data_IF_434766235841
#
_entry.id   IF_434766235841
#
_cell.length_a   1.000
_cell.length_b   1.000
_cell.length_c   1.000
_cell.angle_alpha   90.00
_cell.angle_beta   90.00
_cell.angle_gamma   90.00
#
_symmetry.space_group_name_H-M   'P 1'
#
loop_
_entity.id
_entity.type
_entity.pdbx_description
1 polymer ?
#
# COMPACT_ATOMS: atom_id res chain seq x y z
N UNK A 1 -19.40 12.89 6.19
CA UNK A 1 -17.90 12.88 6.20
C UNK A 1 -17.38 11.57 6.79
N UNK A 2 -17.77 11.08 7.56
CA UNK A 2 -17.07 9.39 8.25
C UNK A 2 -17.46 8.84 7.07
N UNK A 3 -18.20 8.58 6.06
CA UNK A 3 -18.29 7.67 5.19
C UNK A 3 -17.45 7.81 3.73
N UNK A 4 -17.40 9.17 4.02
CA UNK A 4 -15.98 9.82 2.63
C UNK A 4 -14.69 9.29 3.08
N UNK A 5 -14.64 8.80 4.65
CA UNK A 5 -12.84 8.74 4.96
C UNK A 5 -13.02 6.95 4.35
N UNK A 6 -14.33 5.99 4.95
CA UNK A 6 -14.17 5.22 5.09
C UNK A 6 -14.07 4.47 3.27
N UNK A 7 -14.75 4.79 2.55
CA UNK A 7 -14.48 4.79 1.21
C UNK A 7 -13.25 5.43 0.59
N UNK A 8 -12.39 6.42 1.04
CA UNK A 8 -11.55 6.45 0.75
C UNK A 8 -9.81 4.99 0.71
N UNK A 9 -10.58 5.09 2.26
CA UNK A 9 -9.66 3.60 3.13
C UNK A 9 -9.91 2.85 2.14
N UNK A 10 -11.43 2.02 1.97
CA UNK A 10 -11.33 0.96 0.71
C UNK A 10 -10.68 0.88 -0.30
N UNK A 11 -10.80 2.14 -0.95
CA UNK A 11 -10.25 2.59 -2.49
C UNK A 11 -8.54 2.27 -2.32
N UNK A 12 -7.97 2.96 -1.38
CA UNK A 12 -6.61 2.89 -0.66
C UNK A 12 -6.04 1.47 -0.84
N UNK A 13 -6.93 0.58 0.05
CA UNK A 13 -6.68 -1.09 -0.09
C UNK A 13 -6.95 -1.57 -1.90
N UNK A 14 -8.00 -1.11 -1.80
CA UNK A 14 -8.12 -1.84 -3.64
C UNK A 14 -7.05 -1.67 -4.86
N UNK A 15 -6.99 -0.39 -4.62
CA UNK A 15 -5.82 0.21 -5.78
C UNK A 15 -4.11 -0.24 -5.34
N UNK A 16 -3.99 -0.18 -4.31
CA UNK A 16 -2.26 -0.42 -3.84
C UNK A 16 -2.66 -2.45 -3.39
N UNK A 17 -1.93 -2.77 -4.31
CA UNK A 17 -2.03 -4.58 -4.42
C UNK A 17 -0.44 -4.89 -4.66
N UNK A 18 0.34 -4.32 -4.84
CA UNK A 18 2.41 -4.53 -5.48
C UNK A 18 2.46 -3.35 -6.36
N UNK A 19 3.54 -3.31 -6.95
CA UNK A 19 4.37 -2.49 -7.68
C UNK A 19 3.23 -1.48 -8.78
N UNK A 20 2.47 -0.39 -7.87
CA UNK A 20 1.85 0.63 -9.38
C UNK A 20 3.00 1.91 -9.61
N UNK A 21 3.63 1.90 -9.72
CA UNK A 21 4.98 3.29 -10.35
C UNK A 21 5.87 2.41 -11.11
N UNK A 22 6.10 3.18 -11.82
CA UNK A 22 7.59 3.05 -12.75
C UNK A 22 8.55 2.52 -12.14
N UNK A 23 9.72 1.96 -12.60
CA UNK A 23 10.31 1.14 -11.61
C UNK A 23 11.73 1.48 -13.01
N UNK A 24 12.91 1.81 -11.82
CA UNK A 24 14.35 1.47 -12.73
C UNK A 24 14.99 0.29 -11.68
N UNK A 25 14.47 -0.83 -11.45
CA UNK A 25 14.72 -1.89 -10.60
C UNK A 25 16.52 -2.62 -11.17
N UNK A 26 17.28 -2.45 -10.71
CA UNK A 26 18.55 -3.31 -10.39
C UNK A 26 19.17 -2.79 -11.70
N UNK A 27 20.22 -3.41 -12.09
CA UNK A 27 21.33 -2.95 -13.16
C UNK A 27 21.08 -3.23 -14.88
N UNK A 28 19.42 -3.54 -14.75
CA UNK A 28 19.21 -3.44 -16.06
C UNK A 28 17.65 -2.70 -16.15
N UNK A 29 18.14 -2.31 -14.83
CA UNK A 29 16.88 -0.94 -14.64
C UNK A 29 14.84 -1.64 -15.58
N UNK A 30 15.11 -2.50 -14.40
CA UNK A 30 13.57 -3.37 -14.95
C UNK A 30 12.60 -2.53 -14.43
N UNK A 31 11.69 -2.58 -15.27
CA UNK A 31 10.18 -1.67 -15.23
C UNK A 31 9.12 -2.46 -14.48
N UNK A 32 8.98 -2.29 -13.19
CA UNK A 32 8.26 -3.59 -12.41
C UNK A 32 6.76 -2.93 -12.15
N UNK A 33 6.34 -1.80 -12.55
CA UNK A 33 4.73 -1.32 -12.52
C UNK A 33 3.86 -2.49 -13.81
N UNK A 34 3.11 -2.65 -12.32
CA UNK A 34 2.00 -3.52 -13.11
C UNK A 34 1.89 -4.79 -12.67
N UNK A 35 3.40 -5.25 -12.80
CA UNK A 35 3.65 -6.82 -12.62
C UNK A 35 3.46 -6.99 -11.04
N UNK A 36 3.15 -8.52 -10.93
CA UNK A 36 3.08 -9.18 -9.67
C UNK A 36 4.77 -10.11 -9.59
N UNK A 37 4.65 -10.91 -8.71
CA UNK A 37 6.19 -11.46 -8.52
C UNK A 37 6.02 -12.89 -9.06
N UNK A 38 4.52 -13.22 -9.03
CA UNK A 38 4.40 -14.67 -10.06
C UNK A 38 5.19 -14.36 -11.66
N UNK A 39 4.81 -13.11 -12.28
CA UNK A 39 4.89 -13.01 -13.40
C UNK A 39 6.63 -12.47 -13.67
N UNK A 40 7.50 -11.82 -12.58
CA UNK A 40 8.48 -11.75 -12.69
C UNK A 40 9.49 -12.97 -12.45
N UNK A 41 9.00 -13.94 -11.77
CA UNK A 41 9.13 -15.34 -11.83
C UNK A 41 9.49 -16.44 -12.89
N UNK A 42 8.26 -16.19 -13.63
CA UNK A 42 8.05 -16.78 -15.10
C UNK A 42 9.15 -16.16 -16.06
N UNK A 43 9.21 -14.83 -15.91
CA UNK A 43 10.03 -14.13 -16.58
C UNK A 43 11.85 -14.53 -16.25
N UNK A 44 12.18 -14.67 -15.11
CA UNK A 44 13.22 -15.35 -14.67
C UNK A 44 13.48 -16.55 -14.69
N UNK A 45 12.72 -17.78 -15.33
CA UNK A 45 12.58 -18.87 -15.51
C UNK A 45 12.52 -19.33 -17.27
N UNK A 46 11.98 -17.99 -18.09
CA UNK A 46 12.08 -17.65 -19.84
C UNK A 46 13.35 -17.15 -19.77
N UNK A 47 14.27 -16.34 -19.10
CA UNK A 47 15.30 -15.82 -19.41
C UNK A 47 16.76 -16.80 -18.97
N UNK A 48 17.90 -16.54 -19.35
CA UNK A 48 19.47 -17.02 -18.96
C UNK A 48 20.33 -16.18 -18.20
N UNK A 49 21.33 -16.45 -17.97
CA UNK A 49 22.35 -15.58 -17.19
C UNK A 49 22.10 -14.64 -15.86
N UNK A 50 22.68 -13.10 -16.32
CA UNK A 50 22.80 -12.19 -15.57
C UNK A 50 21.09 -11.79 -15.69
N UNK A 51 20.41 -12.23 -16.45
CA UNK A 51 19.11 -11.54 -16.96
C UNK A 51 18.00 -12.16 -15.81
N UNK A 52 17.78 -13.23 -15.77
CA UNK A 52 17.35 -14.14 -14.79
C UNK A 52 17.66 -14.27 -13.59
N UNK A 53 18.54 -13.67 -13.25
CA UNK A 53 19.11 -13.24 -11.91
C UNK A 53 18.05 -12.00 -11.54
N UNK A 54 18.25 -11.30 -12.38
CA UNK A 54 17.88 -9.63 -12.47
C UNK A 54 16.64 -9.78 -12.10
N UNK A 55 15.55 -10.75 -12.71
CA UNK A 55 14.21 -11.06 -12.66
C UNK A 55 14.01 -12.05 -11.66
N UNK A 56 14.87 -12.71 -11.23
CA UNK A 56 14.53 -13.20 -9.40
C UNK A 56 14.54 -12.45 -8.53
N UNK A 57 15.98 -11.31 -8.26
CA UNK A 57 15.75 -10.16 -7.65
C UNK A 57 14.64 -9.28 -7.62
N UNK A 58 14.31 -9.24 -8.87
CA UNK A 58 12.84 -8.48 -8.71
C UNK A 58 11.65 -8.94 -8.24
N UNK A 59 11.37 -10.47 -8.57
CA UNK A 59 10.04 -11.15 -7.85
C UNK A 59 10.53 -11.12 -6.48
N UNK A 60 11.79 -11.47 -6.41
CA UNK A 60 11.67 -11.40 -4.57
C UNK A 60 11.43 -10.44 -3.99
N UNK A 61 11.57 -8.82 -4.60
CA UNK A 61 11.39 -7.83 -4.12
C UNK A 61 10.13 -7.55 -4.07
N UNK A 62 9.21 -8.09 -5.04
CA UNK A 62 7.91 -7.88 -5.56
C UNK A 62 7.16 -8.57 -4.11
N UNK A 63 7.54 -9.67 -3.87
CA UNK A 63 7.08 -10.04 -2.41
C UNK A 63 6.75 -9.54 -1.35
N UNK A 64 7.81 -8.91 -1.16
CA UNK A 64 7.83 -8.02 -0.03
C UNK A 64 6.86 -6.68 -0.04
N UNK A 65 6.55 -6.24 -1.50
CA UNK A 65 5.93 -4.99 -1.95
C UNK A 65 4.12 -6.07 -1.58
N UNK A 66 3.84 -6.85 -2.31
CA UNK A 66 2.60 -7.32 -2.15
C UNK A 66 2.26 -7.86 -0.81
N UNK A 67 3.28 -8.23 -0.13
CA UNK A 67 3.22 -8.58 1.27
C UNK A 67 2.36 -7.36 2.39
N UNK A 68 3.37 -6.32 1.92
CA UNK A 68 3.22 -5.10 2.65
C UNK A 68 1.66 -4.31 2.40
N UNK A 69 1.67 -4.45 1.14
CA UNK A 69 0.41 -3.76 0.59
C UNK A 69 -0.76 -4.54 1.14
N UNK A 70 -0.64 -6.04 1.02
CA UNK A 70 -2.00 -6.81 2.02
C UNK A 70 -1.97 -6.79 3.34
N UNK A 71 -0.88 -6.24 3.73
CA UNK A 71 -0.61 -6.14 5.54
C UNK A 71 -1.46 -4.50 5.71
N UNK A 72 -1.53 -3.41 4.69
CA UNK A 72 -1.88 -2.27 5.00
C UNK A 72 -3.06 -2.20 4.81
N UNK A 73 -3.04 -3.51 3.64
CA UNK A 73 -5.44 -3.76 3.57
C UNK A 73 -6.19 -4.16 4.90
N UNK A 74 -5.41 -5.02 5.37
CA UNK A 74 -5.57 -5.50 6.85
C UNK A 74 -5.79 -4.31 8.01
N UNK A 75 -4.75 -4.08 7.62
CA UNK A 75 -4.74 -2.35 9.00
C UNK A 75 -5.83 -1.48 8.89
N UNK A 76 -6.09 -1.18 7.11
CA UNK A 76 -7.13 -0.64 6.70
C UNK A 76 -8.55 -0.75 7.26
N UNK A 77 -8.67 -2.42 7.18
CA UNK A 77 -10.44 -2.51 7.42
C UNK A 77 -10.08 -2.29 9.13
N UNK A 78 -9.31 -2.60 9.88
CA UNK A 78 -9.54 -2.60 11.04
C UNK A 78 -9.41 -0.86 11.64
N UNK A 79 -9.11 -0.06 10.93
CA UNK A 79 -9.38 1.53 10.66
C UNK A 79 -10.71 1.71 10.40
N UNK A 80 -11.35 1.46 9.73
CA UNK A 80 -12.99 1.24 9.40
C UNK A 80 -13.17 0.87 11.09
N UNK A 81 -13.35 -0.34 11.11
CA UNK A 81 -14.36 -0.54 12.07
C UNK A 81 -14.19 0.39 13.84
N UNK A 82 -12.30 0.54 13.65
CA UNK A 82 -12.73 1.66 14.89
C UNK A 82 -13.36 2.78 14.71
N UNK A 83 -13.01 3.30 13.28
CA UNK A 83 -14.11 4.60 13.18
C UNK A 83 -15.59 4.45 13.58
N UNK A 84 -16.22 3.05 13.09
CA UNK A 84 -17.34 2.95 13.37
C UNK A 84 -18.03 2.66 15.26
N UNK A 85 -16.87 2.28 15.56
CA UNK A 85 -16.35 1.97 17.20
C UNK A 85 -16.69 3.46 17.52
N UNK A 86 -16.13 4.54 17.31
CA UNK A 86 -15.98 5.88 17.63
C UNK A 86 -14.64 6.20 18.10
N UNK A 87 -13.69 5.10 18.63
CA UNK A 87 -12.42 5.36 19.02
C UNK A 87 -11.65 5.94 17.49
N UNK A 88 -11.43 7.23 17.34
CA UNK A 88 -11.12 7.81 16.57
C UNK A 88 -9.55 7.93 17.03
N UNK A 89 -8.85 7.89 18.11
CA UNK A 89 -7.56 7.50 18.33
C UNK A 89 -6.60 6.49 18.35
N UNK A 90 -7.96 5.01 17.94
CA UNK A 90 -7.18 4.02 17.60
C UNK A 90 -7.25 3.69 16.17
N UNK A 91 -8.32 4.73 15.46
CA UNK A 91 -8.07 4.71 13.78
C UNK A 91 -6.90 5.57 13.34
N UNK A 92 -7.09 6.64 13.90
CA UNK A 92 -5.53 7.58 14.04
C UNK A 92 -4.20 6.34 14.12
N UNK A 93 -4.26 5.91 15.03
CA UNK A 93 -2.66 5.32 15.07
C UNK A 93 -2.69 3.82 14.16
N UNK A 94 -3.73 3.00 13.95
CA UNK A 94 -3.81 2.01 12.65
C UNK A 94 -3.64 3.00 11.52
N UNK A 95 -3.97 4.05 10.75
CA UNK A 95 -3.69 4.49 9.66
C UNK A 95 -2.13 5.18 9.68
N UNK A 96 -1.61 5.60 10.62
CA UNK A 96 -0.15 6.08 10.82
C UNK A 96 0.27 4.25 10.70
N UNK A 97 -0.15 3.69 10.86
CA UNK A 97 0.94 1.90 10.53
C UNK A 97 0.66 2.33 9.50
N UNK A 98 -0.36 2.18 8.49
CA UNK A 98 -0.45 1.80 6.75
C UNK A 98 0.11 2.94 5.94
N UNK A 99 -0.03 3.89 6.04
CA UNK A 99 1.13 4.73 6.01
C UNK A 99 2.65 5.06 6.01
N UNK A 100 3.02 4.16 7.52
CA UNK A 100 4.35 3.83 7.44
C UNK A 100 5.15 2.34 6.71
N UNK A 101 3.91 1.34 6.46
CA UNK A 101 4.07 0.74 5.42
C UNK A 101 4.24 1.27 4.33
N UNK A 102 3.17 1.68 3.73
CA UNK A 102 3.70 2.11 2.44
C UNK A 102 4.97 3.55 2.19
N UNK A 103 5.45 3.92 2.96
CA UNK A 103 6.27 5.36 2.93
C UNK A 103 7.94 4.37 2.17
N UNK A 104 7.99 3.07 2.91
CA UNK A 104 8.97 2.19 2.03
C UNK A 104 9.05 1.93 0.69
N UNK A 105 7.82 2.52 -0.13
CA UNK A 105 8.22 2.82 -1.62
C UNK A 105 7.97 4.05 -1.53
N UNK A 106 8.22 4.35 -3.15
CA UNK A 106 8.82 6.32 -3.41
C UNK A 106 7.35 6.41 -3.89
N UNK A 107 6.78 5.75 -4.67
CA UNK A 107 4.94 6.36 -5.14
C UNK A 107 3.71 5.79 -4.39
N UNK A 108 4.11 5.17 -3.46
CA UNK A 108 2.59 4.38 -2.92
C UNK A 108 2.24 5.94 -2.12
N UNK A 109 0.92 6.36 -2.48
CA UNK A 109 0.50 7.62 -1.84
C UNK A 109 -1.35 7.04 -1.39
N UNK A 110 -1.62 6.38 -1.51
CA UNK A 110 -2.73 5.76 -1.45
C UNK A 110 -3.17 6.43 0.18
N UNK A 111 -2.39 5.76 0.88
CA UNK A 111 -2.90 5.88 2.62
C UNK A 111 -2.38 7.29 3.08
N UNK A 112 -1.42 7.78 2.76
CA UNK A 112 -1.22 8.97 2.86
C UNK A 112 -2.38 9.99 2.46
N UNK A 113 -2.91 10.21 1.63
CA UNK A 113 -4.16 10.67 1.21
C UNK A 113 -5.21 10.38 1.86
N UNK A 114 -5.86 9.19 2.54
CA UNK A 114 -6.67 8.96 3.02
C UNK A 114 -6.65 9.05 5.14
N UNK A 115 -4.82 9.93 5.24
CA UNK A 115 -4.47 10.29 6.79
C UNK A 115 -5.24 11.70 6.44
N UNK A 116 -4.76 12.89 5.37
CA UNK A 116 -5.37 13.80 5.26
C UNK A 116 -6.68 14.48 5.49
N UNK A 117 -7.21 12.91 4.59
CA UNK A 117 -8.67 13.28 4.84
C UNK A 117 -9.24 13.10 6.57
N UNK A 118 -8.79 12.06 7.03
CA UNK A 118 -9.12 11.60 8.33
C UNK A 118 -8.70 12.95 9.45
N UNK A 119 -7.49 13.45 9.35
CA UNK A 119 -7.30 14.59 9.97
C UNK A 119 -8.48 15.84 9.89
N UNK A 120 -8.75 16.29 8.71
CA UNK A 120 -10.03 16.74 8.21
C UNK A 120 -11.55 16.76 9.34
N UNK A 121 -11.23 15.25 9.21
CA UNK A 121 -12.73 15.09 9.67
C UNK A 121 -12.50 14.80 11.67
N UNK A 122 -11.29 14.57 11.94
CA UNK A 122 -10.73 14.82 13.47
C UNK A 122 -10.90 15.86 14.13
N UNK A 123 -10.75 16.81 13.75
CA UNK A 123 -10.59 18.20 13.95
C UNK A 123 -12.27 18.51 13.70
N UNK A 124 -13.11 18.30 13.21
CA UNK A 124 -14.16 19.15 12.98
C UNK A 124 -15.09 18.47 14.51
N UNK A 125 -15.72 19.57 15.33
CA UNK A 125 -16.01 19.69 16.57
C UNK A 125 -17.26 19.65 16.49
N UNK A 126 -18.38 18.65 15.34
CA UNK A 126 -19.33 18.00 15.38
C UNK A 126 -19.13 16.45 16.13
N UNK A 127 -17.78 15.98 15.86
CA UNK A 127 -17.03 14.88 16.10
C UNK A 127 -16.92 14.44 17.79
N UNK A 128 -16.62 15.25 18.34
CA UNK A 128 -15.87 15.27 20.03
C UNK A 128 -17.21 15.28 20.77
N UNK A 129 -18.31 15.04 20.59
CA UNK A 129 -19.72 15.25 21.79
C UNK A 129 -20.28 13.97 22.07
#
# INVERSE_FOLDING_TARGET
MLESVCDSIRRARDSWRGCDWVTEFGPRRLNLCGLQSRQALLAAKATRGDESQCWKAAADWLILVEKDANHAGEIALGVIDMIHRGDVSAASRLLDRAVTLESKYPTAGHYRQCRSLFEGYSQDPATVT
#
